data_IF_464524090633
#
_entry.id   IF_464524090633
#
_cell.length_a   1.000
_cell.length_b   1.000
_cell.length_c   1.000
_cell.angle_alpha   90.00
_cell.angle_beta   90.00
_cell.angle_gamma   90.00
#
_symmetry.space_group_name_H-M   'P 1'
#
loop_
_entity.id
_entity.type
_entity.pdbx_description
1 polymer ?
#
# COMPACT_ATOMS: atom_id res chain seq x y z
N UNK A 1 -5.42 12.26 15.02
CA UNK A 1 -4.77 10.98 15.12
C UNK A 1 -4.37 11.18 13.13
N UNK A 2 -2.77 10.15 13.16
CA UNK A 2 -2.06 9.94 11.89
C UNK A 2 -2.31 8.93 11.47
N UNK A 3 -3.09 8.00 11.55
CA UNK A 3 -3.14 6.40 11.10
C UNK A 3 -4.17 5.95 11.40
N UNK A 4 -4.70 6.08 10.38
CA UNK A 4 -6.51 4.89 10.31
C UNK A 4 -5.56 3.21 10.14
N UNK A 5 -5.88 2.04 11.45
CA UNK A 5 -6.23 0.82 11.08
C UNK A 5 -7.10 0.37 11.02
N UNK A 6 -7.79 -0.96 10.07
CA UNK A 6 -9.00 -1.53 10.08
C UNK A 6 -8.40 -2.92 9.92
N UNK A 7 -8.02 -3.86 10.80
CA UNK A 7 -8.14 -5.02 11.06
C UNK A 7 -9.56 -5.93 10.96
N UNK A 8 -9.00 -7.17 10.23
CA UNK A 8 -10.20 -7.54 9.50
C UNK A 8 -10.96 -6.76 7.97
N UNK A 9 -10.56 -6.07 7.17
CA UNK A 9 -11.37 -5.22 6.33
C UNK A 9 -11.76 -6.32 4.86
N UNK A 10 -10.27 -7.46 4.93
CA UNK A 10 -11.18 -8.65 4.77
C UNK A 10 -10.81 -9.29 5.19
N UNK A 11 -11.14 -10.58 4.93
CA UNK A 11 -11.29 -12.16 5.70
C UNK A 11 -9.87 -12.56 4.66
N UNK A 12 -9.48 -13.86 5.40
CA UNK A 12 -8.34 -14.79 5.00
C UNK A 12 -8.89 -15.29 3.20
N UNK A 13 -10.00 -15.54 3.05
CA UNK A 13 -10.59 -16.40 2.26
C UNK A 13 -10.21 -14.93 0.94
N UNK A 14 -10.76 -13.83 1.48
CA UNK A 14 -10.34 -12.55 0.59
C UNK A 14 -9.32 -12.54 -0.12
N UNK A 15 -8.59 -12.16 0.88
CA UNK A 15 -6.65 -12.19 0.56
C UNK A 15 -6.24 -13.13 -0.16
N UNK A 16 -6.49 -14.82 0.16
CA UNK A 16 -6.12 -15.64 -0.47
C UNK A 16 -7.10 -15.51 -2.06
N UNK A 17 -7.99 -14.95 -2.16
CA UNK A 17 -8.92 -15.04 -3.81
C UNK A 17 -7.90 -13.83 -4.56
N UNK A 18 -7.37 -12.89 -4.00
CA UNK A 18 -6.77 -12.02 -4.46
C UNK A 18 -5.48 -12.21 -5.57
N UNK A 19 -4.55 -12.72 -4.13
CA UNK A 19 -3.26 -13.23 -4.29
C UNK A 19 -3.65 -14.49 -5.63
N UNK A 20 -4.68 -15.36 -5.57
CA UNK A 20 -4.73 -16.32 -6.63
C UNK A 20 -5.13 -15.53 -7.78
N UNK A 21 -5.30 -14.45 -7.92
CA UNK A 21 -5.60 -13.03 -8.87
C UNK A 21 -4.12 -12.77 -9.50
N UNK A 22 -3.47 -12.52 -8.49
CA UNK A 22 -2.54 -12.16 -8.68
C UNK A 22 -1.04 -13.02 -9.28
N UNK A 23 -1.24 -14.36 -8.64
CA UNK A 23 -0.44 -15.53 -9.30
C UNK A 23 -0.64 -15.70 -10.88
N UNK A 24 -1.63 -15.63 -11.26
CA UNK A 24 -2.24 -15.55 -12.62
C UNK A 24 -1.91 -14.14 -13.63
N UNK A 25 -2.01 -13.05 -12.90
CA UNK A 25 -1.89 -11.92 -13.29
C UNK A 25 -0.51 -12.06 -14.13
N UNK A 26 -0.23 -10.63 -14.97
CA UNK A 26 1.21 -10.33 -15.77
C UNK A 26 1.58 -9.65 -14.42
N UNK A 27 2.74 -9.73 -14.02
CA UNK A 27 3.63 -8.72 -13.42
C UNK A 27 4.75 -8.03 -14.41
N UNK A 28 4.79 -6.60 -13.88
CA UNK A 28 5.81 -5.94 -14.65
C UNK A 28 6.48 -5.07 -13.32
N UNK A 29 7.88 -4.60 -13.40
CA UNK A 29 8.78 -4.19 -12.55
C UNK A 29 7.88 -2.67 -12.49
N UNK A 30 7.55 -1.72 -11.18
CA UNK A 30 6.74 -1.27 -11.07
C UNK A 30 7.73 0.41 -11.26
N UNK A 31 7.47 1.24 -11.80
CA UNK A 31 8.02 2.48 -11.87
C UNK A 31 7.89 3.52 -10.94
N UNK A 32 8.97 4.64 -11.03
CA UNK A 32 8.62 5.86 -10.15
C UNK A 32 8.45 7.12 -10.74
N UNK A 33 8.04 8.12 -10.22
CA UNK A 33 8.04 9.27 -11.28
C UNK A 33 8.96 10.30 -10.34
N UNK A 34 9.89 10.50 -11.39
CA UNK A 34 11.20 11.62 -11.34
C UNK A 34 10.97 12.91 -12.55
N UNK A 35 10.09 13.06 -12.47
CA UNK A 35 9.52 13.70 -14.19
C UNK A 35 9.67 13.64 -15.37
N UNK A 36 9.08 11.88 -15.04
CA UNK A 36 8.66 10.85 -15.74
C UNK A 36 8.59 9.59 -14.78
N UNK A 37 7.84 8.92 -15.74
CA UNK A 37 7.73 7.33 -15.04
C UNK A 37 9.06 6.59 -15.60
N UNK A 38 9.89 5.77 -14.72
CA UNK A 38 11.13 5.09 -14.90
C UNK A 38 11.08 4.04 -13.97
N UNK A 39 11.46 2.78 -14.16
CA UNK A 39 12.06 1.78 -13.65
C UNK A 39 13.08 2.12 -12.90
N UNK A 40 13.67 1.97 -11.04
CA UNK A 40 14.58 1.90 -10.40
C UNK A 40 14.78 1.25 -9.75
N UNK A 41 15.75 -0.16 -9.81
CA UNK A 41 15.85 -1.15 -9.00
C UNK A 41 16.67 -0.31 -7.47
N UNK A 42 17.09 0.63 -7.93
CA UNK A 42 17.30 1.14 -6.27
C UNK A 42 16.99 1.76 -5.51
N UNK A 43 15.71 2.34 -6.17
CA UNK A 43 14.95 2.96 -5.21
C UNK A 43 13.53 2.37 -4.92
N UNK A 44 13.17 1.24 -6.08
CA UNK A 44 11.89 0.05 -5.70
C UNK A 44 12.22 -0.75 -6.41
N UNK A 45 11.92 -1.59 -5.44
CA UNK A 45 11.74 -3.07 -6.25
C UNK A 45 10.91 -4.33 -5.55
N UNK A 46 9.77 -3.84 -6.61
CA UNK A 46 8.35 -4.73 -6.69
C UNK A 46 7.94 -4.44 -7.93
N UNK A 47 6.64 -5.69 -8.08
CA UNK A 47 6.06 -5.68 -9.26
C UNK A 47 4.42 -4.67 -9.29
N UNK A 48 4.31 -4.32 -10.32
CA UNK A 48 2.79 -3.83 -10.49
C UNK A 48 2.10 -5.05 -10.94
N UNK A 49 1.14 -6.51 -10.88
CA UNK A 49 0.77 -7.10 -10.75
C UNK A 49 -0.87 -6.68 -11.66
N UNK A 50 -0.87 -7.26 -13.22
CA UNK A 50 -2.68 -7.03 -13.49
C UNK A 50 -3.67 -8.15 -13.34
N UNK A 51 -4.51 -7.70 -12.39
CA UNK A 51 -5.22 -8.97 -12.41
C UNK A 51 -6.57 -8.90 -13.08
N UNK A 52 -6.99 -9.28 -13.03
CA UNK A 52 -8.55 -9.65 -13.65
C UNK A 52 -9.50 -8.37 -13.16
N UNK A 53 -10.83 -8.13 -14.13
CA UNK A 53 -11.50 -6.48 -13.78
C UNK A 53 -12.81 -7.01 -12.34
N UNK A 54 -12.43 -8.19 -12.44
CA UNK A 54 -13.58 -8.53 -11.12
C UNK A 54 -13.05 -8.58 -10.05
N UNK A 55 -11.77 -9.03 -10.32
CA UNK A 55 -11.00 -8.62 -8.66
C UNK A 55 -10.68 -7.10 -8.72
N UNK A 56 -10.52 -6.13 -9.44
CA UNK A 56 -10.59 -5.12 -9.34
C UNK A 56 -11.65 -4.13 -8.82
N UNK A 57 -12.94 -4.58 -9.31
CA UNK A 57 -14.43 -4.18 -8.68
C UNK A 57 -14.50 -4.69 -7.72
N UNK A 58 -14.14 -6.16 -7.13
CA UNK A 58 -14.26 -6.17 -5.74
C UNK A 58 -13.26 -5.12 -4.75
N UNK A 59 -12.24 -4.72 -5.17
CA UNK A 59 -11.42 -4.31 -4.05
C UNK A 59 -12.12 -2.41 -4.38
N UNK A 60 -12.12 -2.04 -5.31
CA UNK A 60 -12.92 -0.91 -5.76
C UNK A 60 -14.00 -0.44 -4.23
N UNK A 61 -15.03 -1.65 -4.65
CA UNK A 61 -15.79 -1.18 -3.99
C UNK A 61 -15.66 -1.29 -2.49
N UNK A 62 -15.05 -2.55 -2.21
CA UNK A 62 -14.47 -2.75 -0.94
C UNK A 62 -13.73 -1.08 0.10
N UNK A 63 -13.17 -0.34 -0.77
CA UNK A 63 -11.76 1.16 -0.71
C UNK A 63 -13.27 2.03 -0.64
N UNK A 64 -14.76 1.88 -1.80
CA UNK A 64 -15.58 3.23 -2.04
C UNK A 64 -16.44 3.24 -0.43
N UNK A 65 -16.66 1.68 0.18
CA UNK A 65 -17.44 1.27 1.09
C UNK A 65 -16.53 1.88 2.56
N UNK A 66 -15.17 1.99 2.87
CA UNK A 66 -14.90 2.66 3.63
C UNK A 66 -14.37 3.97 3.77
N UNK A 67 -14.51 4.59 2.28
CA UNK A 67 -14.00 5.84 2.80
C UNK A 67 -14.71 7.53 3.44
N UNK A 68 -16.00 6.95 3.80
CA UNK A 68 -16.63 7.92 4.69
C UNK A 68 -15.99 7.65 6.25
N UNK A 69 -15.53 6.56 6.44
CA UNK A 69 -15.14 5.99 7.69
C UNK A 69 -13.78 6.95 7.82
N UNK A 70 -12.76 6.04 6.73
CA UNK A 70 -11.42 7.52 6.05
C UNK A 70 -12.15 8.68 6.46
N UNK A 71 -12.91 9.38 5.79
CA UNK A 71 -12.88 10.74 5.75
C UNK A 71 -13.29 11.29 6.88
N UNK A 72 -14.20 10.77 8.05
CA UNK A 72 -14.63 10.87 9.12
C UNK A 72 -13.07 10.93 10.43
N UNK A 73 -12.27 9.99 10.17
CA UNK A 73 -11.03 9.42 11.25
C UNK A 73 -9.84 10.66 10.75
N UNK A 74 -9.74 11.50 9.42
CA UNK A 74 -8.72 12.49 9.39
C UNK A 74 -9.17 13.69 9.39
N UNK A 75 -10.69 14.14 9.26
CA UNK A 75 -11.33 15.31 9.29
C UNK A 75 -11.38 15.77 7.91
N UNK A 76 -11.43 15.36 6.88
CA UNK A 76 -11.22 15.81 5.67
C UNK A 76 -12.50 15.06 4.64
N UNK A 77 -13.03 15.78 3.69
CA UNK A 77 -13.69 15.17 2.73
C UNK A 77 -12.66 14.64 1.28
N UNK A 78 -13.06 13.23 1.42
CA UNK A 78 -12.58 12.55 0.26
C UNK A 78 -13.30 12.08 -0.66
N UNK A 79 -13.02 12.54 -2.07
CA UNK A 79 -14.01 12.38 -3.15
C UNK A 79 -13.74 11.43 -4.04
N UNK A 80 -13.08 10.42 -4.25
CA UNK A 80 -12.55 9.85 -5.23
C UNK A 80 -11.24 8.67 -4.89
N UNK A 81 -11.35 7.78 -5.53
CA UNK A 81 -10.10 6.71 -5.51
C UNK A 81 -9.75 6.87 -6.13
N UNK A 82 -8.33 6.56 -6.65
CA UNK A 82 -7.53 6.61 -8.16
C UNK A 82 -7.60 5.38 -8.62
N UNK A 83 -7.64 4.92 -8.20
CA UNK A 83 -7.78 3.02 -8.38
C UNK A 83 -6.81 2.27 -7.79
N UNK A 84 -6.99 0.74 -7.45
CA UNK A 84 -6.60 0.08 -6.82
C UNK A 84 -5.23 -0.44 -7.84
N UNK A 85 -3.63 -0.57 -6.76
CA UNK A 85 -2.23 -0.90 -7.48
C UNK A 85 -2.21 -2.30 -6.86
N UNK A 86 -1.73 -3.01 -7.71
CA UNK A 86 -1.75 -4.97 -6.88
C UNK A 86 -0.49 -4.61 -6.74
N UNK A 87 0.87 -4.66 -5.77
CA UNK A 87 2.03 -4.81 -5.52
C UNK A 87 2.35 -6.04 -5.17
N UNK A 88 3.64 -6.77 -6.28
CA UNK A 88 4.41 -7.67 -5.25
C UNK A 88 5.73 -7.57 -4.97
N UNK A 89 6.03 -7.85 -4.01
CA UNK A 89 7.55 -7.50 -3.15
C UNK A 89 8.14 -9.00 -3.05
N UNK A 90 8.97 -9.59 -4.15
CA UNK A 90 9.51 -10.72 -3.86
C UNK A 90 10.67 -10.32 -2.79
N UNK A 91 11.47 -11.51 -1.95
CA UNK A 91 12.75 -11.77 -1.23
C UNK A 91 13.74 -10.24 -2.07
N UNK A 92 14.25 -9.37 -1.02
CA UNK A 92 14.90 -8.74 -1.10
C UNK A 92 14.08 -7.10 -2.21
N UNK A 93 12.92 -7.51 -1.91
CA UNK A 93 12.02 -6.68 -2.90
C UNK A 93 11.55 -5.17 -1.57
N UNK A 94 11.69 -3.79 -1.99
CA UNK A 94 11.71 -2.75 -0.87
C UNK A 94 10.85 -1.44 -1.79
N UNK A 95 10.38 -0.77 -0.98
CA UNK A 95 10.66 0.66 -1.78
C UNK A 95 11.16 1.99 -0.69
N UNK A 96 12.20 2.61 -1.05
CA UNK A 96 12.55 3.99 -0.36
C UNK A 96 11.79 4.42 -0.07
N UNK A 97 12.13 5.30 1.24
CA UNK A 97 11.31 6.39 1.55
C UNK A 97 11.00 7.67 0.59
N UNK A 98 9.74 8.03 0.12
CA UNK A 98 8.82 8.44 -0.58
C UNK A 98 7.43 9.33 -0.50
N UNK A 99 7.19 9.81 -0.99
CA UNK A 99 5.82 10.75 -0.83
C UNK A 99 4.79 10.32 -1.39
N UNK A 100 3.68 9.81 -1.48
CA UNK A 100 2.69 10.10 -2.11
C UNK A 100 2.10 11.18 -2.77
N UNK A 101 2.00 12.47 -2.26
CA UNK A 101 1.54 13.38 -2.48
C UNK A 101 2.40 14.10 -3.61
N UNK A 102 2.06 14.59 -4.83
CA UNK A 102 2.76 14.97 -5.76
C UNK A 102 2.34 16.50 -5.71
N UNK A 103 3.12 17.86 -4.59
CA UNK A 103 2.35 18.80 -5.04
C UNK A 103 3.59 19.56 -6.29
N UNK A 104 2.29 19.30 -7.15
CA UNK A 104 3.07 19.72 -8.36
C UNK A 104 1.32 20.65 -8.95
N UNK A 105 2.22 22.24 -9.48
CA UNK A 105 1.15 23.29 -10.32
C UNK A 105 0.02 22.65 -10.98
N UNK A 106 -1.05 22.21 -10.95
CA UNK A 106 -1.89 22.23 -12.47
C UNK A 106 -2.66 20.63 -12.25
N UNK A 107 -1.95 20.08 -11.20
CA UNK A 107 -2.67 18.86 -10.59
C UNK A 107 -4.05 19.08 -9.33
N UNK A 108 -5.22 19.29 -10.36
CA UNK A 108 -6.51 19.30 -10.06
C UNK A 108 -6.35 18.20 -8.67
N UNK A 109 -6.26 17.34 -8.60
CA UNK A 109 -6.37 15.52 -7.70
C UNK A 109 -4.88 15.50 -7.48
N UNK A 110 -4.57 16.16 -6.18
CA UNK A 110 -3.95 15.39 -4.53
C UNK A 110 -3.63 14.59 -3.90
N UNK A 111 -3.30 13.83 -4.33
CA UNK A 111 -4.04 12.57 -3.35
C UNK A 111 -3.62 12.93 -2.13
N UNK A 112 -4.64 12.77 -1.13
CA UNK A 112 -4.92 13.45 0.47
C UNK A 112 -4.58 12.24 1.36
N UNK A 113 -5.43 11.05 1.33
CA UNK A 113 -5.03 10.08 2.27
C UNK A 113 -4.17 8.98 1.13
N UNK A 114 -3.86 8.05 1.66
CA UNK A 114 -3.22 6.84 0.99
C UNK A 114 -3.63 5.51 2.05
N UNK A 115 -3.53 4.49 1.07
CA UNK A 115 -4.39 3.14 1.51
C UNK A 115 -3.22 1.94 1.18
N UNK A 116 -3.15 1.21 2.58
CA UNK A 116 -2.36 0.14 2.01
C UNK A 116 -3.15 -1.14 3.04
N UNK A 117 -3.39 -2.34 1.93
CA UNK A 117 -4.30 -2.83 2.48
C UNK A 117 -3.25 -4.41 2.41
N UNK A 118 -2.85 -5.13 3.33
CA UNK A 118 -1.80 -5.62 3.41
C UNK A 118 -2.96 -7.65 2.97
N UNK A 119 -1.85 -7.69 1.97
CA UNK A 119 -2.70 -9.82 1.67
C UNK A 119 -1.81 -10.81 2.65
N UNK A 120 -1.20 -10.28 2.79
CA UNK A 120 0.11 -11.38 3.28
C UNK A 120 0.33 -10.98 4.40
N UNK A 121 0.56 -12.37 5.79
CA UNK A 121 1.14 -12.18 7.25
C UNK A 121 2.41 -11.72 7.48
N UNK A 122 3.09 -11.19 8.22
CA UNK A 122 4.21 -11.65 9.00
C UNK A 122 4.43 -12.54 9.58
N UNK A 123 5.50 -13.28 9.60
CA UNK A 123 6.32 -14.34 9.68
C UNK A 123 7.08 -15.36 8.83
N UNK A 124 8.10 -16.34 9.45
CA UNK A 124 8.56 -17.12 8.61
C UNK A 124 7.88 -18.32 7.91
N UNK A 125 7.72 -19.02 6.81
CA UNK A 125 7.04 -20.04 5.55
C UNK A 125 7.59 -19.68 4.36
N UNK A 126 7.64 -20.53 3.84
CA UNK A 126 7.62 -20.53 2.40
C UNK A 126 6.11 -21.10 2.26
N UNK A 127 5.58 -20.35 1.19
CA UNK A 127 4.08 -20.17 0.80
C UNK A 127 3.09 -19.72 1.23
N UNK A 128 1.77 -19.93 0.64
CA UNK A 128 0.39 -19.35 2.08
C UNK A 128 0.84 -18.03 2.71
N UNK A 129 1.01 -17.06 1.80
CA UNK A 129 0.38 -15.41 2.00
C UNK A 129 1.48 -15.36 3.25
N UNK A 130 2.64 -15.62 3.37
CA UNK A 130 3.64 -14.75 4.54
C UNK A 130 4.99 -14.66 3.89
N UNK A 131 5.14 -13.62 5.00
CA UNK A 131 6.54 -12.85 4.70
C UNK A 131 7.20 -12.54 5.67
N UNK A 132 8.56 -12.71 5.93
CA UNK A 132 9.37 -12.06 6.45
C UNK A 132 10.11 -10.78 6.21
N UNK A 133 10.25 -9.59 7.24
CA UNK A 133 10.37 -7.95 6.61
C UNK A 133 9.23 -7.43 5.94
N UNK A 134 9.52 -6.69 5.09
CA UNK A 134 8.78 -5.84 4.22
C UNK A 134 7.42 -4.82 5.10
N UNK A 135 7.87 -4.47 6.16
CA UNK A 135 7.25 -3.43 6.73
C UNK A 135 7.17 -2.50 6.23
N UNK A 136 5.79 -1.80 6.63
CA UNK A 136 5.53 -0.55 5.88
C UNK A 136 5.73 0.46 7.47
N UNK A 137 6.84 1.33 7.05
CA UNK A 137 7.66 2.09 7.73
C UNK A 137 6.98 3.80 7.55
N UNK A 138 6.13 4.48 8.65
CA UNK A 138 6.14 6.09 8.52
C UNK A 138 6.96 6.88 9.48
N UNK A 139 6.99 7.83 8.73
CA UNK A 139 7.95 8.53 9.85
C UNK A 139 6.77 10.13 9.94
N UNK A 140 7.45 10.66 10.97
CA UNK A 140 6.91 11.88 11.54
C UNK A 140 5.69 11.74 12.27
N UNK A 141 4.86 9.88 12.50
CA UNK A 141 3.64 9.90 12.99
C UNK A 141 3.65 9.69 14.67
N UNK A 142 4.59 9.98 15.16
CA UNK A 142 5.03 9.55 16.72
C UNK A 142 5.56 11.01 16.96
N UNK A 143 6.20 11.62 16.51
CA UNK A 143 6.34 13.09 17.40
C UNK A 143 6.39 14.05 15.59
N UNK A 144 6.05 14.98 15.19
CA UNK A 144 6.44 15.55 14.40
C UNK A 144 7.66 16.31 14.02
N UNK A 145 7.91 16.73 15.17
CA UNK A 145 9.13 17.25 15.36
C UNK A 145 10.71 16.10 15.29
N UNK A 146 9.83 14.50 15.30
CA UNK A 146 11.31 14.11 15.33
C UNK A 146 10.99 12.90 13.89
N UNK A 147 11.10 13.32 13.02
CA UNK A 147 11.04 12.42 11.76
C UNK A 147 12.02 10.92 11.91
N UNK A 148 12.80 11.33 12.95
CA UNK A 148 14.00 10.10 13.50
C UNK A 148 13.49 8.95 14.37
N UNK A 149 12.19 9.02 14.79
CA UNK A 149 11.20 8.10 15.56
C UNK A 149 9.96 7.55 14.48
N UNK A 150 10.49 6.31 13.56
CA UNK A 150 9.02 5.70 12.62
C UNK A 150 8.55 4.86 13.64
N UNK A 151 7.04 4.97 12.74
CA UNK A 151 6.18 3.97 13.22
C UNK A 151 6.14 2.71 11.83
N UNK A 152 6.72 1.52 12.82
CA UNK A 152 6.79 0.19 11.64
C UNK A 152 5.85 -0.58 11.88
N UNK A 153 4.81 -0.74 10.74
CA UNK A 153 3.48 -1.51 10.52
C UNK A 153 4.26 -3.09 9.99
N UNK A 154 3.83 -3.69 10.78
CA UNK A 154 3.78 -5.47 10.57
C UNK A 154 3.09 -5.57 9.60
N UNK A 155 2.99 -6.52 8.35
CA UNK A 155 1.83 -6.86 7.82
C UNK A 155 1.01 -7.79 7.87
N UNK A 156 -0.26 -7.40 8.06
CA UNK A 156 -1.07 -8.33 8.65
C UNK A 156 -2.41 -8.46 7.42
N UNK A 157 -2.26 -9.80 7.02
CA UNK A 157 -3.81 -9.94 6.10
C UNK A 157 -4.61 -9.55 6.42
N UNK A 158 -5.30 -8.89 5.39
CA UNK A 158 -6.52 -8.49 5.49
C UNK A 158 -6.53 -6.83 6.72
N UNK A 159 -5.64 -6.41 6.67
CA UNK A 159 -5.61 -5.09 7.35
C UNK A 159 -5.31 -4.12 6.50
N UNK A 160 -6.48 -3.27 6.36
CA UNK A 160 -6.12 -1.70 6.04
C UNK A 160 -5.71 -0.73 6.82
N UNK A 161 -4.23 -0.28 6.45
CA UNK A 161 -3.89 0.93 6.94
C UNK A 161 -3.95 2.03 6.42
N UNK A 162 -4.51 3.29 6.52
CA UNK A 162 -4.09 4.73 5.75
C UNK A 162 -3.73 5.49 6.31
N UNK A 163 -2.59 6.89 6.18
CA UNK A 163 -2.20 7.65 6.82
C UNK A 163 -2.55 8.84 5.00
N UNK A 164 -1.72 9.78 5.78
CA UNK A 164 -1.66 10.90 5.15
C UNK A 164 -0.63 11.01 3.56
N UNK A 165 -1.16 11.27 2.47
CA UNK A 165 -0.43 11.14 1.50
C UNK A 165 1.15 11.74 1.80
N UNK A 166 1.10 12.70 2.19
CA UNK A 166 2.11 13.76 2.93
C UNK A 166 2.96 13.00 3.52
N UNK A 167 2.86 12.13 4.17
CA UNK A 167 3.44 11.88 5.53
C UNK A 167 5.26 10.51 4.41
N UNK A 168 5.82 11.11 4.85
CA UNK A 168 7.08 10.27 4.46
C UNK A 168 6.99 8.83 4.80
N UNK A 169 7.30 7.82 3.93
CA UNK A 169 7.26 6.21 3.98
C UNK A 169 8.00 5.18 3.12
N UNK A 170 7.85 4.42 3.62
CA UNK A 170 8.78 2.79 3.10
C UNK A 170 8.45 2.01 3.15
N UNK A 171 8.60 0.71 2.41
CA UNK A 171 8.52 -0.63 2.56
C UNK A 171 9.88 -0.97 2.54
N UNK A 172 10.12 -1.57 3.82
CA UNK A 172 11.19 -2.26 4.95
C UNK A 172 11.69 -3.47 3.87
N UNK A 173 12.72 -3.87 3.14
CA UNK A 173 13.14 -5.15 2.66
C UNK A 173 12.21 -6.51 3.20
N UNK A 174 11.71 -6.91 2.31
CA UNK A 174 11.60 -8.78 2.12
C UNK A 174 12.56 -9.10 2.39
N UNK A 175 13.00 -10.22 3.39
CA UNK A 175 14.02 -10.85 4.12
C UNK A 175 13.69 -12.44 3.33
N UNK A 176 12.53 -12.73 3.39
CA UNK A 176 11.58 -13.73 3.36
C UNK A 176 10.40 -14.18 2.69
N UNK A 177 10.03 -14.94 1.56
CA UNK A 177 9.02 -14.92 0.98
C UNK A 177 8.46 -14.44 0.33
N UNK A 178 7.11 -13.50 0.21
CA UNK A 178 6.24 -12.90 -0.72
C UNK A 178 5.74 -11.70 -0.21
N UNK A 179 5.59 -10.54 -0.10
CA UNK A 179 4.72 -9.75 0.65
C UNK A 179 3.59 -9.02 -1.11
N UNK A 180 2.75 -9.47 -0.66
CA UNK A 180 1.41 -9.11 -1.38
C UNK A 180 0.91 -7.47 -0.80
N UNK A 181 -0.10 -6.64 -1.25
CA UNK A 181 -0.51 -5.57 -1.24
C UNK A 181 -1.07 -5.08 -2.38
N UNK A 182 -2.21 -4.34 -1.61
CA UNK A 182 -3.01 -3.23 -2.79
C UNK A 182 -2.91 -2.12 -2.09
N UNK A 183 -2.82 -0.81 -2.71
CA UNK A 183 -2.84 0.70 -3.02
C UNK A 183 -3.60 1.46 -3.55
N UNK A 184 -4.49 2.15 -2.63
CA UNK A 184 -5.23 2.80 -3.58
C UNK A 184 -4.55 4.55 -3.10
N UNK A 185 -5.71 5.78 -3.72
CA UNK A 185 -5.63 6.46 -2.78
C UNK A 185 -6.93 7.17 -2.88
N UNK A 186 -6.98 8.29 -2.00
CA UNK A 186 -8.34 9.20 -1.79
C UNK A 186 -8.13 10.50 -2.42
N UNK A 187 -8.52 11.51 -2.86
CA UNK A 187 -8.56 12.76 -3.10
C UNK A 187 -9.54 13.46 -2.28
#
# INVERSE_FOLDING_TARGET
MCVFAKPGFFDEGGCARVRAAMDRGRAEAAEIYVGGYVVDKNVRRTFDVAVDSRTVGIVERAFANVRAEVSCFFGETLSAAEGPGFLRYPTGGFYRAHLDRLDEPGHEFSRRVSLVLFLTDAGRGVGDGRCEGGWLRLYGVVDPAQETVPLDISPAAGTLVAFRSHLLHEVLPVTDGVRDAIVDWFY
#
